data_IF_268390389548
#
_entry.id   IF_268390389548
#
_cell.length_a   1.000
_cell.length_b   1.000
_cell.length_c   1.000
_cell.angle_alpha   90.00
_cell.angle_beta   90.00
_cell.angle_gamma   90.00
#
_symmetry.space_group_name_H-M   'P 1'
#
loop_
_entity.id
_entity.type
_entity.pdbx_description
1 polymer ?
#
# COMPACT_ATOMS: atom_id res chain seq x y z
N UNK A 1 -16.07 -30.56 -1.41
CA UNK A 1 -15.81 -28.79 -0.29
C UNK A 1 -16.12 -28.04 -1.49
N UNK A 2 -17.61 -27.43 -0.95
CA UNK A 2 -18.08 -26.55 -1.46
C UNK A 2 -17.48 -24.65 -1.65
N UNK A 3 -16.49 -24.74 -2.66
CA UNK A 3 -15.94 -23.47 -3.10
C UNK A 3 -17.16 -22.17 -3.08
N UNK A 4 -16.69 -21.89 -1.81
CA UNK A 4 -18.27 -20.69 -1.82
C UNK A 4 -17.86 -19.47 -2.99
N UNK A 5 -18.16 -19.35 -4.21
CA UNK A 5 -18.33 -17.69 -4.85
C UNK A 5 -18.15 -16.86 -3.97
N UNK A 6 -17.94 -16.04 -3.88
CA UNK A 6 -17.57 -14.85 -2.27
C UNK A 6 -17.53 -13.84 -3.71
N UNK A 7 -17.48 -14.27 -4.60
CA UNK A 7 -17.31 -12.83 -5.64
C UNK A 7 -18.91 -12.25 -6.94
N UNK A 8 -19.75 -12.39 -5.68
CA UNK A 8 -20.84 -11.71 -6.48
C UNK A 8 -21.32 -10.26 -5.90
N UNK A 9 -20.39 -10.08 -4.96
CA UNK A 9 -20.71 -8.49 -4.51
C UNK A 9 -19.43 -7.19 -3.96
N UNK A 10 -18.61 -7.28 -5.46
CA UNK A 10 -17.73 -6.36 -5.47
C UNK A 10 -18.38 -6.00 -6.46
N UNK A 11 -19.04 -5.26 -6.87
CA UNK A 11 -19.45 -3.99 -7.83
C UNK A 11 -18.26 -3.30 -7.76
N UNK A 12 -17.39 -4.04 -8.45
CA UNK A 12 -16.28 -2.71 -9.85
C UNK A 12 -15.44 -1.24 -9.30
N UNK A 13 -15.38 -1.28 -7.45
CA UNK A 13 -14.92 0.09 -7.33
C UNK A 13 -12.86 -0.51 -7.79
N UNK A 14 -12.72 0.03 -8.73
CA UNK A 14 -11.46 0.01 -9.20
C UNK A 14 -10.72 1.62 -8.03
N UNK A 15 -9.85 1.09 -7.74
CA UNK A 15 -8.71 1.87 -6.34
C UNK A 15 -7.01 1.84 -7.10
N UNK A 16 -6.63 3.41 -7.03
CA UNK A 16 -5.51 3.34 -7.44
C UNK A 16 -4.92 3.26 -5.97
N UNK A 17 -3.93 2.94 -6.01
CA UNK A 17 -2.98 3.09 -4.77
C UNK A 17 -1.96 4.02 -5.37
N UNK A 18 -1.58 5.61 -4.61
CA UNK A 18 -0.56 6.81 -5.17
C UNK A 18 0.49 6.82 -4.16
N UNK A 19 1.93 6.71 -4.32
CA UNK A 19 2.92 7.18 -3.63
C UNK A 19 3.63 8.22 -4.04
N UNK A 20 3.54 9.53 -3.31
CA UNK A 20 3.97 10.93 -3.76
C UNK A 20 5.02 11.37 -2.37
N UNK A 21 6.23 11.76 -3.27
CA UNK A 21 7.02 12.92 -2.94
C UNK A 21 6.48 14.12 -2.63
N UNK A 22 5.95 14.87 -1.28
CA UNK A 22 5.64 16.20 -1.76
C UNK A 22 7.16 16.72 -1.35
N UNK A 23 6.86 17.86 -2.32
CA UNK A 23 8.35 18.78 -2.08
C UNK A 23 7.97 19.84 -1.25
N UNK A 24 6.92 20.10 -0.44
CA UNK A 24 7.16 21.00 0.79
C UNK A 24 7.73 20.35 2.10
N UNK A 25 7.66 19.45 2.63
CA UNK A 25 7.98 18.30 3.41
C UNK A 25 9.09 17.47 3.48
N UNK A 26 9.62 17.63 1.56
CA UNK A 26 10.01 16.26 1.89
C UNK A 26 9.98 15.32 2.18
N UNK A 27 8.82 15.01 2.01
CA UNK A 27 8.28 13.86 2.58
C UNK A 27 7.05 12.98 1.54
N UNK A 28 7.22 11.49 1.71
CA UNK A 28 6.66 11.19 1.30
C UNK A 28 5.19 10.29 1.38
N UNK A 29 3.85 10.37 0.57
CA UNK A 29 2.55 10.10 1.19
C UNK A 29 1.90 9.24 0.44
N UNK A 30 1.02 8.36 1.54
CA UNK A 30 0.08 7.58 0.17
C UNK A 30 -1.14 7.94 0.10
N UNK A 31 -1.65 7.28 -0.82
CA UNK A 31 -2.97 8.20 -1.08
C UNK A 31 -3.61 6.87 -1.61
N UNK A 32 -5.04 6.36 -1.42
CA UNK A 32 -6.14 5.76 -2.06
C UNK A 32 -7.20 6.58 -2.82
N UNK A 33 -7.32 6.20 -4.25
CA UNK A 33 -8.16 6.77 -5.00
C UNK A 33 -9.32 5.95 -5.77
N UNK A 34 -10.62 5.89 -5.34
CA UNK A 34 -11.56 5.95 -5.94
C UNK A 34 -11.86 5.93 -7.29
N UNK A 35 -11.62 5.60 -8.45
CA UNK A 35 -11.71 5.42 -10.07
C UNK A 35 -13.19 5.28 -10.71
N UNK A 36 -14.00 5.00 -9.67
CA UNK A 36 -15.38 4.65 -9.65
C UNK A 36 -16.49 5.56 -9.89
N UNK A 37 -16.19 6.72 -8.72
CA UNK A 37 -17.05 7.95 -8.10
C UNK A 37 -16.66 9.19 -9.13
N UNK A 38 -18.00 9.49 -9.26
CA UNK A 38 -18.27 10.87 -10.27
C UNK A 38 -17.51 11.98 -9.58
N UNK A 39 -17.67 12.11 -8.40
CA UNK A 39 -17.00 13.54 -7.40
C UNK A 39 -15.37 13.54 -7.00
N UNK A 40 -14.63 14.36 -8.05
CA UNK A 40 -13.39 14.40 -7.87
C UNK A 40 -13.14 14.43 -6.20
N UNK A 41 -13.51 15.39 -5.80
CA UNK A 41 -13.21 15.55 -3.88
C UNK A 41 -12.89 14.60 -3.34
N UNK A 42 -14.08 14.04 -3.00
CA UNK A 42 -14.69 12.47 -1.90
C UNK A 42 -13.85 11.22 -2.25
N UNK A 43 -12.85 11.38 -3.78
CA UNK A 43 -12.24 10.39 -4.07
C UNK A 43 -10.51 10.10 -3.69
N UNK A 44 -10.33 10.81 -2.84
CA UNK A 44 -8.58 10.93 -2.15
C UNK A 44 -8.68 10.60 -0.88
N UNK A 45 -8.56 9.70 -0.17
CA UNK A 45 -7.78 9.36 1.06
C UNK A 45 -6.54 9.13 0.94
N UNK A 46 -5.75 9.77 2.13
CA UNK A 46 -4.55 9.93 2.53
C UNK A 46 -4.84 9.05 3.20
N UNK A 47 -3.75 8.08 3.06
CA UNK A 47 -3.33 6.53 4.15
C UNK A 47 -2.25 6.85 5.02
N UNK A 48 -2.02 6.09 6.07
CA UNK A 48 -1.26 5.98 7.57
C UNK A 48 -0.14 5.45 6.65
N UNK A 49 0.88 5.32 6.93
CA UNK A 49 2.26 4.58 6.65
C UNK A 49 2.04 3.49 7.46
N UNK A 50 2.12 1.79 6.87
CA UNK A 50 1.99 0.83 7.97
C UNK A 50 3.32 0.16 9.26
N UNK A 51 3.70 1.02 9.26
CA UNK A 51 5.13 1.00 10.24
C UNK A 51 5.38 2.07 11.14
N UNK A 52 5.16 2.39 12.19
CA UNK A 52 5.83 2.92 12.82
C UNK A 52 6.84 3.94 12.71
N UNK A 53 8.05 3.56 12.06
CA UNK A 53 8.90 4.57 11.63
C UNK A 53 8.00 5.01 10.45
N UNK A 54 9.03 5.96 9.71
CA UNK A 54 8.72 6.79 8.39
C UNK A 54 10.10 6.36 7.91
N UNK A 55 10.26 5.84 6.82
CA UNK A 55 11.30 5.01 6.05
C UNK A 55 12.06 5.97 5.37
N UNK A 56 13.59 5.51 5.09
CA UNK A 56 14.12 6.49 4.02
C UNK A 56 13.39 6.38 2.43
N UNK A 57 13.61 5.29 2.17
CA UNK A 57 12.95 4.97 0.75
C UNK A 57 11.70 3.62 0.97
N UNK A 58 10.98 3.96 0.18
CA UNK A 58 9.65 2.95 -0.09
C UNK A 58 9.67 2.77 -1.28
N UNK A 59 9.14 1.47 -2.05
CA UNK A 59 8.85 1.55 -3.37
C UNK A 59 8.02 -0.06 -3.28
N UNK A 60 6.40 0.28 -3.86
CA UNK A 60 5.60 -0.97 -3.95
C UNK A 60 6.10 -1.84 -5.05
N UNK A 61 6.25 -3.20 -4.56
CA UNK A 61 6.86 -4.43 -5.49
C UNK A 61 5.57 -5.06 -6.28
N UNK A 62 4.34 -5.43 -6.13
CA UNK A 62 3.79 -5.83 -6.60
C UNK A 62 2.24 -5.77 -5.52
N UNK A 63 1.40 -6.01 -6.32
CA UNK A 63 -0.33 -5.76 -5.74
C UNK A 63 -0.71 -7.60 -5.89
N UNK A 64 -1.98 -8.03 -5.27
CA UNK A 64 -2.83 -9.27 -5.65
C UNK A 64 -4.25 -8.86 -4.09
N UNK A 65 -5.37 -9.24 -5.15
CA UNK A 65 -6.58 -9.23 -4.51
C UNK A 65 -6.71 -7.84 -3.17
N UNK A 66 -5.91 -6.78 -3.27
CA UNK A 66 -6.00 -5.72 -3.04
C UNK A 66 -5.24 -5.44 -1.43
N UNK A 67 -4.16 -6.24 -1.63
CA UNK A 67 -3.06 -6.30 -0.76
C UNK A 67 -1.55 -6.06 -1.59
N UNK A 68 -0.93 -5.49 -1.03
CA UNK A 68 0.21 -4.38 -1.36
C UNK A 68 1.85 -5.40 -1.06
N UNK A 69 2.70 -5.47 -1.76
CA UNK A 69 3.99 -5.65 -1.42
C UNK A 69 4.71 -4.63 -0.98
N UNK A 70 5.03 -4.38 -0.35
CA UNK A 70 6.11 -2.46 -0.34
C UNK A 70 7.36 -3.37 0.16
N UNK A 71 8.48 -3.13 -0.85
CA UNK A 71 9.73 -3.01 0.12
C UNK A 71 10.12 -1.49 0.94
N UNK A 72 10.94 -1.30 1.54
CA UNK A 72 11.11 -0.39 2.59
C UNK A 72 12.36 -0.46 3.27
N UNK A 73 13.16 0.43 3.16
CA UNK A 73 14.64 1.25 3.41
C UNK A 73 13.93 1.84 4.61
N UNK A 74 14.91 1.94 5.60
CA UNK A 74 15.03 2.61 7.26
C UNK A 74 16.64 3.61 6.95
N UNK A 75 17.65 3.19 5.79
CA UNK A 75 19.06 4.34 6.20
C UNK A 75 19.01 4.56 4.36
N UNK A 76 20.15 4.96 4.41
CA UNK A 76 20.64 5.57 3.23
C UNK A 76 21.82 4.59 2.97
N UNK A 77 22.21 3.72 3.65
CA UNK A 77 23.28 2.86 3.76
C UNK A 77 22.64 1.34 2.90
N UNK A 78 21.26 1.44 2.89
CA UNK A 78 20.65 0.24 2.26
C UNK A 78 21.10 -0.94 3.02
N UNK A 79 20.98 -1.22 3.86
CA UNK A 79 22.21 -2.73 4.38
C UNK A 79 20.52 -3.58 4.87
N UNK A 80 19.54 -3.21 5.00
CA UNK A 80 18.31 -4.35 5.68
C UNK A 80 17.65 -3.82 4.51
N UNK A 81 16.78 -4.55 3.80
CA UNK A 81 15.42 -4.08 2.91
C UNK A 81 14.65 -4.75 3.49
N UNK A 82 13.37 -4.08 3.74
CA UNK A 82 12.20 -4.78 4.83
C UNK A 82 11.17 -4.83 3.80
N UNK A 83 10.60 -6.21 3.36
CA UNK A 83 9.44 -6.54 2.80
C UNK A 83 8.34 -6.41 3.66
N UNK A 84 7.41 -5.67 3.42
CA UNK A 84 6.42 -6.01 3.91
C UNK A 84 5.06 -6.24 3.00
N UNK A 85 3.76 -7.11 3.61
CA UNK A 85 2.72 -7.14 3.21
C UNK A 85 1.59 -6.75 3.58
N UNK A 86 0.92 -5.97 3.14
CA UNK A 86 0.30 -4.84 3.70
C UNK A 86 -1.51 -4.72 3.14
N UNK A 87 -2.32 -4.47 3.65
CA UNK A 87 -3.61 -4.24 3.75
C UNK A 87 -3.62 -2.76 3.29
N UNK A 88 -4.05 -1.74 2.58
CA UNK A 88 -4.38 -0.72 2.46
C UNK A 88 -5.76 0.16 2.90
N UNK A 89 -6.78 -1.16 2.73
CA UNK A 89 -8.22 -0.69 3.58
C UNK A 89 -8.35 -1.43 4.60
N UNK A 90 -7.48 -2.00 5.60
CA UNK A 90 -7.26 -2.28 7.23
C UNK A 90 -6.23 -1.41 7.80
N UNK A 91 -5.00 -0.62 7.02
CA UNK A 91 -3.79 -0.57 8.03
C UNK A 91 -3.51 -1.61 8.14
N UNK A 92 -3.41 -2.87 8.28
CA UNK A 92 -2.99 -3.64 9.25
C UNK A 92 -1.93 -4.34 7.85
N UNK A 93 -0.74 -4.81 8.44
CA UNK A 93 0.83 -4.85 7.43
C UNK A 93 1.38 -6.25 8.46
N UNK A 94 2.23 -6.85 7.87
CA UNK A 94 2.90 -7.61 8.79
C UNK A 94 4.50 -7.56 7.33
N UNK A 95 5.40 -7.57 8.28
CA UNK A 95 6.94 -7.67 7.84
C UNK A 95 6.70 -9.63 7.28
N UNK A 96 7.66 -9.38 5.81
CA UNK A 96 7.60 -10.77 5.68
C UNK A 96 9.07 -10.94 5.65
N UNK A 97 8.79 -12.62 5.75
CA UNK A 97 10.37 -13.56 6.73
C UNK A 97 11.40 -13.09 5.27
N UNK A 98 12.79 -12.64 5.54
CA UNK A 98 13.55 -12.44 5.08
C UNK A 98 13.42 -13.84 3.94
N UNK A 99 13.64 -13.48 2.40
CA UNK A 99 14.04 -14.88 1.13
C UNK A 99 15.34 -15.27 1.17
N UNK A 100 15.80 -15.97 2.26
CA UNK A 100 16.88 -16.60 2.24
C UNK A 100 16.66 -17.90 1.03
N UNK A 101 16.43 -17.42 -0.09
CA UNK A 101 16.99 -17.94 -0.99
C UNK A 101 18.16 -18.83 -1.79
#
# INVERSE_FOLDING_TARGET
>A
MKHLNRTKNYLNSKKLLVWQCCPKDCKYHMYCLNLSSDQPVENVRKLDFPLIFRPYMCSITCSCNGLVVMMVNENIEGEDDIYLLWNPSTGESIVLPDAQL
#
